data_IF_748505736736
#
_entry.id   IF_748505736736
#
_cell.length_a   1.000
_cell.length_b   1.000
_cell.length_c   1.000
_cell.angle_alpha   90.00
_cell.angle_beta   90.00
_cell.angle_gamma   90.00
#
_symmetry.space_group_name_H-M   'P 1'
#
loop_
_entity.id
_entity.type
_entity.pdbx_description
1 polymer ?
#
# COMPACT_ATOMS: atom_id res chain seq x y z
N UNK A 1 15.04 25.12 -35.88
CA UNK A 1 15.48 25.74 -34.41
C UNK A 1 14.34 23.89 -34.16
N UNK A 2 14.74 23.02 -33.45
CA UNK A 2 14.35 22.02 -33.00
C UNK A 2 13.82 22.58 -31.72
N UNK A 3 12.01 22.23 -31.89
CA UNK A 3 11.52 22.36 -30.57
C UNK A 3 12.00 20.57 -29.65
N UNK A 4 12.35 21.17 -28.51
CA UNK A 4 11.95 19.65 -27.62
C UNK A 4 11.13 20.08 -27.30
N UNK A 5 10.53 18.80 -27.65
CA UNK A 5 9.15 18.60 -26.39
C UNK A 5 9.12 17.58 -25.26
N UNK A 6 8.76 18.07 -24.03
CA UNK A 6 8.55 18.02 -22.96
C UNK A 6 6.86 17.42 -22.34
N UNK A 7 7.04 16.38 -21.66
CA UNK A 7 6.03 15.78 -21.55
C UNK A 7 5.49 16.85 -20.37
N UNK A 8 3.82 17.13 -19.62
CA UNK A 8 3.43 18.08 -18.82
C UNK A 8 3.98 17.54 -17.23
N UNK A 9 3.97 15.96 -17.02
CA UNK A 9 4.78 15.51 -16.59
C UNK A 9 6.06 15.93 -15.84
N UNK A 10 7.14 16.02 -16.62
CA UNK A 10 8.18 16.52 -16.38
C UNK A 10 7.88 17.91 -16.06
N UNK A 11 7.28 18.77 -16.94
CA UNK A 11 7.26 20.41 -16.45
C UNK A 11 6.93 20.53 -14.72
N UNK A 12 5.69 19.82 -14.28
CA UNK A 12 5.03 19.71 -13.61
C UNK A 12 6.49 19.36 -12.05
N UNK A 13 6.72 17.96 -12.67
CA UNK A 13 8.23 17.34 -11.57
C UNK A 13 9.64 19.04 -11.54
N UNK A 14 9.67 19.51 -12.70
CA UNK A 14 10.11 20.63 -12.84
C UNK A 14 9.82 21.95 -11.69
N UNK A 15 8.38 22.53 -11.80
CA UNK A 15 7.98 23.25 -11.18
C UNK A 15 8.05 22.62 -9.61
N UNK A 16 8.31 21.41 -9.41
CA UNK A 16 7.94 20.88 -7.61
C UNK A 16 9.80 21.15 -7.49
N UNK A 17 10.45 21.31 -8.21
CA UNK A 17 11.60 20.81 -8.17
C UNK A 17 11.85 19.37 -7.80
N UNK A 18 11.58 18.54 -8.03
CA UNK A 18 11.44 16.79 -8.03
C UNK A 18 12.26 16.46 -9.55
N UNK A 19 13.14 16.76 -10.52
CA UNK A 19 14.07 16.69 -11.45
C UNK A 19 15.12 16.45 -10.91
N UNK A 20 16.43 15.75 -11.69
CA UNK A 20 17.32 15.22 -11.30
C UNK A 20 18.17 16.69 -11.90
N UNK A 21 19.56 16.94 -11.43
CA UNK A 21 19.85 18.23 -12.12
C UNK A 21 20.54 18.20 -13.35
N UNK A 22 20.55 16.84 -14.23
CA UNK A 22 21.16 17.07 -15.57
C UNK A 22 19.81 17.19 -16.02
N UNK A 23 18.22 16.71 -16.00
CA UNK A 23 17.03 17.07 -17.19
C UNK A 23 16.49 18.33 -16.30
N UNK A 24 16.85 18.70 -15.12
CA UNK A 24 16.21 20.31 -14.56
C UNK A 24 17.60 21.50 -16.00
N UNK A 25 18.41 21.07 -16.13
CA UNK A 25 19.35 21.82 -17.00
C UNK A 25 18.76 21.54 -18.42
N UNK A 26 18.60 20.88 -18.81
CA UNK A 26 17.34 20.34 -20.30
C UNK A 26 16.35 21.42 -20.54
N UNK A 27 15.44 21.53 -19.40
CA UNK A 27 14.31 21.92 -19.32
C UNK A 27 14.62 23.55 -19.19
N UNK A 28 15.73 24.10 -18.60
CA UNK A 28 16.25 25.45 -18.40
C UNK A 28 16.79 25.80 -19.65
N UNK A 29 17.69 25.19 -20.81
CA UNK A 29 18.60 25.03 -21.78
C UNK A 29 17.17 25.73 -22.88
N UNK A 30 15.99 24.80 -22.52
CA UNK A 30 14.42 24.60 -23.84
C UNK A 30 14.21 25.78 -23.80
N UNK A 31 13.68 26.60 -21.91
CA UNK A 31 12.92 28.04 -21.91
C UNK A 31 14.17 28.45 -22.31
N UNK A 32 15.05 29.01 -22.62
CA UNK A 32 16.48 30.00 -23.28
C UNK A 32 15.55 30.82 -24.34
N UNK A 33 14.71 29.39 -25.39
CA UNK A 33 14.59 29.86 -26.33
C UNK A 33 12.76 29.15 -27.18
N UNK A 34 12.31 29.02 -26.22
CA UNK A 34 10.93 28.59 -26.49
C UNK A 34 9.84 29.42 -25.55
N UNK A 35 9.06 30.32 -25.98
CA UNK A 35 7.85 31.33 -24.98
C UNK A 35 7.10 30.42 -24.49
N UNK A 36 6.59 29.67 -25.18
CA UNK A 36 5.92 28.56 -24.99
C UNK A 36 5.70 27.74 -23.85
N UNK A 37 6.80 27.04 -23.68
CA UNK A 37 7.55 26.05 -22.71
C UNK A 37 7.71 27.22 -21.02
N UNK A 38 8.09 28.39 -21.60
CA UNK A 38 8.40 29.24 -20.52
C UNK A 38 6.64 29.61 -19.94
N UNK A 39 5.69 29.83 -20.65
CA UNK A 39 4.40 29.74 -20.24
C UNK A 39 3.65 28.59 -19.36
N UNK A 40 3.87 27.49 -20.11
CA UNK A 40 3.01 25.75 -19.37
C UNK A 40 4.00 25.71 -18.29
N UNK A 41 5.80 26.06 -18.16
CA UNK A 41 6.13 25.98 -16.76
C UNK A 41 5.49 26.88 -15.63
N UNK A 42 5.24 28.03 -15.76
CA UNK A 42 4.33 28.98 -15.40
C UNK A 42 3.41 28.93 -14.64
N UNK A 43 2.60 28.41 -15.80
CA UNK A 43 1.03 27.75 -15.03
C UNK A 43 1.24 26.96 -13.76
N UNK A 44 2.21 26.17 -14.15
CA UNK A 44 2.38 24.75 -13.23
C UNK A 44 2.98 25.74 -11.83
N UNK A 45 3.89 26.52 -11.55
CA UNK A 45 4.34 27.33 -10.76
C UNK A 45 3.52 28.38 -9.73
N UNK A 46 2.57 28.51 -10.78
CA UNK A 46 1.39 29.25 -9.86
C UNK A 46 0.40 28.97 -9.21
N UNK A 47 0.15 27.37 -10.18
CA UNK A 47 -0.94 26.15 -9.21
C UNK A 47 -0.02 25.89 -7.74
N UNK A 48 1.16 25.33 -7.83
CA UNK A 48 1.75 25.11 -6.63
C UNK A 48 1.95 26.72 -5.84
N UNK A 49 2.27 27.52 -5.84
CA UNK A 49 2.03 28.80 -5.12
C UNK A 49 0.74 29.33 -4.60
N UNK A 50 -0.38 28.72 -5.41
CA UNK A 50 -1.81 29.26 -5.05
C UNK A 50 -1.99 28.01 -4.01
N UNK A 51 -1.63 26.74 -4.52
CA UNK A 51 -1.80 25.18 -2.98
C UNK A 51 -0.76 25.70 -2.04
N UNK A 52 0.18 26.27 -1.57
CA UNK A 52 1.05 26.62 -0.60
C UNK A 52 0.59 27.83 0.00
N UNK A 53 0.12 28.27 -0.85
CA UNK A 53 -0.70 29.91 -0.24
C UNK A 53 -2.09 29.35 0.62
N UNK A 54 -2.97 28.46 0.17
CA UNK A 54 -4.40 28.00 0.55
C UNK A 54 -4.29 26.96 1.83
N UNK A 55 -3.09 26.76 1.92
CA UNK A 55 -2.08 25.52 3.17
C UNK A 55 -1.84 26.54 4.08
N UNK A 56 -1.57 27.19 3.59
CA UNK A 56 -0.28 28.30 4.96
C UNK A 56 -0.77 28.26 6.46
N UNK A 57 -2.34 28.62 6.19
CA UNK A 57 -3.22 29.01 7.73
C UNK A 57 -3.07 27.70 8.48
N UNK A 58 -2.53 26.16 7.74
CA UNK A 58 -2.51 24.85 8.77
C UNK A 58 -1.19 24.94 9.23
N UNK A 59 -0.31 25.30 8.36
CA UNK A 59 1.31 25.32 9.14
C UNK A 59 2.04 26.51 9.63
N UNK A 60 0.57 27.04 10.02
CA UNK A 60 1.09 28.46 11.56
C UNK A 60 0.73 27.35 12.59
N UNK A 61 -0.30 26.47 12.73
CA UNK A 61 -0.65 25.73 13.93
C UNK A 61 0.41 25.83 14.58
N UNK A 62 0.56 25.62 15.97
CA UNK A 62 1.76 26.11 16.83
C UNK A 62 2.30 24.05 17.23
N UNK A 63 2.87 23.68 16.46
CA UNK A 63 3.64 22.29 16.72
C UNK A 63 3.49 21.80 18.51
N UNK A 64 2.89 20.71 18.65
CA UNK A 64 2.93 20.41 20.35
C UNK A 64 4.15 20.00 20.92
N UNK A 65 4.04 20.96 21.55
CA UNK A 65 5.30 21.02 22.48
C UNK A 65 6.43 19.70 22.57
N UNK A 66 5.86 18.53 22.71
CA UNK A 66 6.45 17.42 23.01
C UNK A 66 7.19 17.17 21.50
N UNK A 67 6.75 17.39 20.35
CA UNK A 67 7.73 17.56 19.54
C UNK A 67 8.60 18.14 19.03
N UNK A 68 8.36 19.56 19.84
CA UNK A 68 9.25 20.60 19.77
C UNK A 68 10.54 20.11 20.87
N UNK A 69 10.33 19.22 21.45
CA UNK A 69 11.63 18.89 22.50
C UNK A 69 11.68 17.98 22.06
N UNK A 70 11.29 16.96 21.34
CA UNK A 70 11.53 15.37 20.50
C UNK A 70 13.07 16.28 19.79
N UNK A 71 12.64 16.65 18.86
CA UNK A 71 13.84 17.92 17.96
C UNK A 71 14.73 18.17 18.74
N UNK A 72 14.43 19.23 19.33
CA UNK A 72 15.34 19.65 20.16
C UNK A 72 16.32 18.81 21.04
N UNK A 73 16.07 17.56 21.34
CA UNK A 73 16.66 17.03 22.49
C UNK A 73 17.53 16.30 20.64
N UNK A 74 16.74 15.43 19.99
CA UNK A 74 17.95 15.13 18.58
C UNK A 74 19.05 15.88 18.41
N UNK A 75 18.39 16.88 18.03
CA UNK A 75 19.63 18.23 17.44
C UNK A 75 20.76 17.91 18.80
N UNK A 76 20.53 18.28 20.03
CA UNK A 76 21.13 18.26 21.27
C UNK A 76 22.63 17.03 20.94
N UNK A 77 21.71 16.06 20.92
CA UNK A 77 22.37 14.49 20.89
C UNK A 77 23.05 14.22 19.12
N UNK A 78 22.93 14.74 18.68
CA UNK A 78 23.85 15.01 17.07
C UNK A 78 24.95 16.13 17.37
N UNK A 79 24.41 17.14 18.39
CA UNK A 79 25.69 18.24 18.53
C UNK A 79 26.86 17.73 19.39
N UNK A 80 26.34 16.88 20.15
CA UNK A 80 27.44 15.82 21.02
C UNK A 80 27.88 14.81 20.31
N UNK A 81 27.29 14.12 19.96
CA UNK A 81 28.04 12.90 18.83
C UNK A 81 29.26 13.81 17.80
N UNK A 82 29.02 14.57 17.27
CA UNK A 82 29.58 15.65 16.38
C UNK A 82 31.03 16.66 17.40
N UNK A 83 30.85 16.92 18.38
CA UNK A 83 31.46 17.31 19.09
C UNK A 83 32.59 16.64 19.91
N UNK A 84 32.34 14.89 20.52
CA UNK A 84 32.69 14.14 21.17
C UNK A 84 33.60 13.34 19.31
N UNK A 85 33.08 13.60 18.31
CA UNK A 85 34.20 12.73 17.79
C UNK A 85 35.17 13.77 16.84
N UNK A 86 36.39 13.59 17.46
CA UNK A 86 37.57 14.25 15.98
C UNK A 86 37.14 13.19 15.19
N UNK A 87 38.06 13.46 13.63
CA UNK A 87 38.14 12.82 12.77
C UNK A 87 38.73 11.24 13.39
N UNK A 88 37.75 9.87 13.38
CA UNK A 88 37.90 9.23 13.57
C UNK A 88 38.14 8.05 12.43
N UNK A 89 39.34 8.01 11.73
CA UNK A 89 39.58 7.03 10.78
C UNK A 89 39.22 5.54 11.24
N UNK A 90 38.59 4.68 10.87
CA UNK A 90 38.07 3.39 11.39
C UNK A 90 39.06 3.06 10.07
N UNK A 91 39.89 1.81 11.20
CA UNK A 91 40.67 1.21 10.31
C UNK A 91 40.01 0.29 9.99
N UNK A 92 39.47 0.15 8.81
CA UNK A 92 39.35 -1.10 8.45
C UNK A 92 40.78 -2.55 8.81
N UNK A 93 39.55 -3.95 9.22
CA UNK A 93 40.43 -5.05 9.25
C UNK A 93 41.04 -5.70 8.28
N UNK A 94 42.01 -5.54 8.09
CA UNK A 94 42.23 -6.39 6.86
C UNK A 94 41.99 -7.91 7.34
N UNK A 95 40.93 -8.82 6.20
CA UNK A 95 41.04 -10.26 6.30
C UNK A 95 42.40 -10.32 6.24
N UNK A 96 42.61 -11.38 7.48
CA UNK A 96 43.71 -11.77 7.32
C UNK A 96 43.17 -12.80 5.99
N UNK A 97 43.99 -13.41 4.97
CA UNK A 97 43.62 -14.27 3.75
C UNK A 97 43.74 -15.24 4.62
N UNK A 98 42.89 -15.96 4.27
CA UNK A 98 42.52 -17.40 4.50
C UNK A 98 42.99 -18.38 3.80
N UNK A 99 44.75 -18.75 3.84
CA UNK A 99 45.67 -20.00 3.68
C UNK A 99 45.27 -20.69 4.12
N UNK A 100 43.93 -21.34 3.34
CA UNK A 100 43.94 -22.87 3.44
C UNK A 100 44.26 -23.56 2.18
N UNK A 101 44.88 -24.57 2.37
CA UNK A 101 45.44 -24.62 0.55
C UNK A 101 44.10 -25.95 0.29
N UNK A 102 43.63 -25.66 -1.02
CA UNK A 102 43.27 -26.00 -1.97
C UNK A 102 43.97 -27.49 -2.33
N UNK A 103 42.89 -28.72 -1.59
CA UNK A 103 43.28 -30.08 -1.59
C UNK A 103 42.43 -30.61 -2.82
N UNK A 104 42.58 -30.72 -3.34
CA UNK A 104 42.08 -31.92 -4.83
C UNK A 104 41.18 -32.51 -5.20
N UNK A 105 40.78 -32.49 -6.06
CA UNK A 105 39.72 -33.34 -7.11
C UNK A 105 39.35 -34.69 -6.25
N UNK A 106 38.05 -35.13 -6.37
CA UNK A 106 36.89 -35.62 -6.85
C UNK A 106 36.03 -36.17 -5.95
N UNK A 107 34.55 -36.19 -5.93
CA UNK A 107 33.83 -36.72 -6.96
C UNK A 107 32.68 -35.84 -7.10
N UNK A 108 31.79 -35.43 -8.27
CA UNK A 108 30.73 -35.06 -8.43
C UNK A 108 29.83 -35.96 -9.29
N UNK A 109 29.67 -37.13 -8.33
CA UNK A 109 28.62 -38.38 -9.22
C UNK A 109 27.29 -39.29 -8.07
N UNK A 110 28.16 -39.11 -6.66
CA UNK A 110 26.67 -39.41 -5.80
C UNK A 110 25.55 -38.81 -5.22
N UNK A 111 25.37 -37.51 -5.94
CA UNK A 111 24.34 -36.93 -5.38
C UNK A 111 23.05 -37.05 -5.90
N UNK A 112 22.98 -37.53 -7.39
CA UNK A 112 21.53 -37.71 -7.71
C UNK A 112 21.33 -38.77 -8.04
N UNK A 113 21.11 -39.57 -6.98
CA UNK A 113 20.87 -41.23 -6.85
C UNK A 113 19.75 -40.91 -5.04
N UNK A 114 20.44 -40.07 -4.48
CA UNK A 114 20.04 -40.24 -2.93
C UNK A 114 18.46 -38.88 -3.01
N UNK A 115 18.28 -38.05 -4.33
CA UNK A 115 17.51 -37.06 -4.27
C UNK A 115 16.16 -37.46 -4.77
N UNK A 116 15.73 -38.95 -5.60
CA UNK A 116 14.88 -39.82 -5.62
C UNK A 116 13.89 -40.35 -5.04
N UNK A 117 15.19 -41.10 -3.69
CA UNK A 117 14.58 -41.90 -2.66
C UNK A 117 13.89 -40.39 -1.51
N UNK A 118 14.35 -39.51 -1.47
CA UNK A 118 13.92 -38.60 -0.06
C UNK A 118 12.94 -37.63 -0.96
N UNK A 119 12.34 -37.70 -2.00
CA UNK A 119 11.22 -37.20 -2.82
C UNK A 119 9.86 -38.02 -2.50
N UNK A 120 9.57 -38.82 -2.34
CA UNK A 120 8.54 -39.68 -1.84
C UNK A 120 8.39 -40.20 -0.72
N UNK A 121 8.96 -40.12 -0.10
CA UNK A 121 8.97 -40.40 1.56
C UNK A 121 8.40 -39.19 2.30
N UNK A 122 9.18 -37.84 2.01
CA UNK A 122 9.05 -36.60 2.54
C UNK A 122 7.53 -35.73 2.32
N UNK A 123 6.57 -36.50 1.58
CA UNK A 123 5.30 -35.78 1.06
C UNK A 123 4.39 -36.11 1.80
N UNK A 124 4.36 -37.54 2.63
CA UNK A 124 3.68 -38.18 3.39
C UNK A 124 3.66 -37.97 4.67
N UNK A 125 4.92 -37.92 5.13
CA UNK A 125 5.33 -37.54 6.59
C UNK A 125 5.79 -36.32 7.47
N UNK A 126 5.57 -35.07 6.38
CA UNK A 126 5.05 -33.86 6.73
C UNK A 126 3.83 -33.63 7.93
N UNK A 127 3.19 -34.56 7.33
CA UNK A 127 1.23 -33.66 8.42
C UNK A 127 1.75 -34.10 10.03
N UNK A 128 2.29 -34.28 10.12
CA UNK A 128 3.10 -34.16 12.00
C UNK A 128 4.39 -33.26 12.83
N UNK A 129 3.83 -31.93 12.82
CA UNK A 129 4.08 -31.00 13.88
C UNK A 129 5.21 -30.13 13.15
N UNK A 130 4.66 -29.20 12.26
CA UNK A 130 5.32 -28.20 12.45
C UNK A 130 4.51 -26.96 11.58
N UNK A 131 4.49 -26.18 12.45
CA UNK A 131 4.02 -24.63 12.60
C UNK A 131 3.84 -24.10 11.26
N UNK A 132 3.27 -24.29 10.31
CA UNK A 132 3.53 -23.37 9.23
C UNK A 132 2.80 -22.30 9.51
N UNK A 133 3.39 -21.14 9.10
CA UNK A 133 2.92 -19.76 9.11
C UNK A 133 1.32 -19.85 8.99
N UNK A 134 0.37 -20.03 8.99
CA UNK A 134 -1.10 -20.18 8.46
C UNK A 134 -0.97 -19.07 7.77
N UNK A 135 -0.91 -18.84 6.52
CA UNK A 135 -1.63 -17.61 5.62
C UNK A 135 -2.56 -18.12 5.36
N UNK A 136 -3.01 -18.45 5.53
CA UNK A 136 -4.84 -18.81 5.42
C UNK A 136 -5.21 -17.10 5.38
N UNK A 137 -5.83 -16.69 4.02
CA UNK A 137 -6.12 -15.39 4.14
C UNK A 137 -7.05 -15.15 5.38
N UNK A 138 -6.62 -14.00 6.15
CA UNK A 138 -7.41 -13.75 7.58
C UNK A 138 -9.74 -13.79 7.14
N UNK A 139 -9.62 -13.53 6.25
CA UNK A 139 -11.06 -13.63 5.70
C UNK A 139 -12.03 -14.90 5.81
N UNK A 140 -11.09 -16.29 5.97
CA UNK A 140 -11.47 -17.22 6.20
C UNK A 140 -11.89 -17.64 7.64
N UNK A 141 -11.39 -16.36 8.52
CA UNK A 141 -11.82 -16.19 9.93
C UNK A 141 -12.98 -14.95 10.69
N UNK A 142 -13.06 -14.37 9.09
CA UNK A 142 -14.00 -13.65 9.36
C UNK A 142 -15.86 -14.53 9.64
N UNK A 143 -16.37 -14.45 10.77
CA UNK A 143 -18.00 -14.89 10.67
C UNK A 143 -18.79 -14.35 9.44
N UNK A 144 -18.79 -15.49 8.37
CA UNK A 144 -19.94 -15.30 7.01
C UNK A 144 -21.12 -14.39 7.63
N UNK A 145 -21.77 -14.72 8.46
CA UNK A 145 -23.22 -14.32 8.64
C UNK A 145 -22.87 -12.43 8.80
N UNK A 146 -22.02 -12.28 10.02
CA UNK A 146 -21.42 -10.66 10.64
C UNK A 146 -21.09 -10.13 9.47
N UNK A 147 -19.90 -10.39 8.03
CA UNK A 147 -19.85 -9.95 7.29
C UNK A 147 -20.81 -9.58 6.55
N UNK A 148 -21.71 -10.83 5.92
CA UNK A 148 -23.03 -10.36 4.96
C UNK A 148 -23.68 -9.76 5.18
N UNK A 149 -23.82 -9.45 6.91
CA UNK A 149 -24.60 -8.36 7.48
C UNK A 149 -24.21 -6.89 7.40
N UNK A 150 -23.09 -6.74 7.61
CA UNK A 150 -22.10 -5.71 7.49
C UNK A 150 -21.86 -5.10 6.13
N UNK A 151 -21.83 -5.81 4.98
CA UNK A 151 -21.73 -5.66 3.58
C UNK A 151 -23.48 -5.22 2.76
N UNK A 152 -24.17 -5.33 3.96
CA UNK A 152 -25.78 -4.82 3.47
C UNK A 152 -25.93 -3.41 4.51
N UNK A 153 -25.65 -3.17 5.35
CA UNK A 153 -26.29 -2.17 6.73
C UNK A 153 -24.90 -1.10 6.85
N UNK A 154 -23.84 -1.72 6.49
CA UNK A 154 -22.65 -0.26 7.04
C UNK A 154 -22.61 0.47 5.10
N UNK A 155 -22.65 1.88 5.56
CA UNK A 155 -22.70 2.45 4.41
C UNK A 155 -20.91 2.78 4.15
N UNK A 156 -21.03 3.06 2.82
CA UNK A 156 -19.57 3.22 1.87
C UNK A 156 -19.20 4.97 3.01
N UNK A 157 -17.85 4.68 3.88
CA UNK A 157 -17.51 6.05 4.88
C UNK A 157 -17.68 5.52 6.07
N UNK A 158 -18.25 4.38 6.41
CA UNK A 158 -19.09 4.15 7.76
C UNK A 158 -18.09 2.78 8.18
N UNK A 159 -17.84 3.18 9.80
CA UNK A 159 -17.09 1.59 9.98
C UNK A 159 -18.27 0.88 11.03
N UNK A 160 -18.09 -0.25 11.60
CA UNK A 160 -18.47 -1.17 12.71
C UNK A 160 -17.75 -2.18 13.05
N UNK A 161 -17.41 -2.46 14.21
CA UNK A 161 -17.26 -3.44 14.94
C UNK A 161 -18.28 -4.91 15.02
N UNK A 162 -17.54 -5.57 14.29
CA UNK A 162 -18.52 -6.86 13.61
C UNK A 162 -18.86 -7.70 14.84
N UNK A 163 -19.74 -8.19 15.36
CA UNK A 163 -20.70 -8.98 16.09
C UNK A 163 -20.03 -10.13 16.42
N UNK A 164 -19.63 -10.77 18.19
CA UNK A 164 -19.15 -11.31 18.54
C UNK A 164 -17.47 -11.79 18.00
N UNK A 165 -16.85 -10.62 17.80
CA UNK A 165 -15.23 -10.18 17.59
C UNK A 165 -14.87 -8.91 17.48
N UNK A 166 -13.60 -9.10 17.88
CA UNK A 166 -12.71 -7.83 18.40
C UNK A 166 -12.03 -7.11 16.80
N UNK A 167 -12.73 -7.31 15.17
CA UNK A 167 -12.36 -7.23 14.51
C UNK A 167 -13.24 -5.73 14.03
N UNK A 168 -12.63 -5.02 13.14
CA UNK A 168 -13.39 -3.36 12.96
C UNK A 168 -13.61 -3.49 11.75
N UNK A 169 -15.07 -3.09 10.92
CA UNK A 169 -15.02 -3.64 9.26
C UNK A 169 -15.57 -2.11 9.24
N UNK A 170 -14.77 -1.72 8.17
CA UNK A 170 -15.45 -0.14 7.21
C UNK A 170 -15.38 -0.48 5.69
N UNK A 171 -16.68 0.45 5.45
CA UNK A 171 -16.52 -0.08 3.83
C UNK A 171 -16.38 1.63 3.58
N UNK A 172 -15.83 1.04 2.18
CA UNK A 172 -15.24 1.91 1.38
C UNK A 172 -15.74 2.49 0.38
N UNK A 173 -16.56 1.73 -0.40
CA UNK A 173 -16.91 2.17 -1.63
C UNK A 173 -18.22 1.24 -1.94
N UNK A 174 -19.18 1.09 -2.93
CA UNK A 174 -20.17 0.63 -3.55
C UNK A 174 -20.39 0.57 -5.06
N UNK A 175 -19.72 -0.06 -5.83
CA UNK A 175 -19.33 -0.13 -7.31
C UNK A 175 -20.39 -1.15 -8.31
N UNK A 176 -20.32 -1.23 -9.55
CA UNK A 176 -20.53 -2.39 -10.28
C UNK A 176 -19.49 -2.73 -11.22
N UNK A 177 -19.18 -4.23 -11.29
CA UNK A 177 -18.04 -4.62 -12.41
C UNK A 177 -18.88 -4.78 -13.54
N UNK A 178 -18.05 -5.35 -14.52
CA UNK A 178 -18.34 -5.34 -16.19
C UNK A 178 -19.47 -6.32 -16.11
N UNK A 179 -20.15 -7.05 -14.86
CA UNK A 179 -21.37 -8.34 -15.05
C UNK A 179 -22.41 -7.15 -14.87
N UNK A 180 -22.29 -5.86 -14.38
CA UNK A 180 -22.87 -5.12 -13.28
C UNK A 180 -23.79 -5.55 -11.92
N UNK A 181 -22.88 -6.93 -11.57
CA UNK A 181 -22.80 -7.20 -10.46
C UNK A 181 -22.68 -6.15 -9.64
N UNK A 182 -22.90 -6.33 -7.99
CA UNK A 182 -22.69 -4.91 -7.22
C UNK A 182 -21.72 -5.64 -6.01
N UNK A 183 -20.67 -4.88 -6.40
CA UNK A 183 -19.41 -4.79 -5.68
C UNK A 183 -19.03 -4.14 -4.42
N UNK A 184 -18.46 -4.83 -3.37
CA UNK A 184 -18.32 -3.48 -2.16
C UNK A 184 -16.74 -3.49 -2.01
N UNK A 185 -16.16 -2.59 -1.43
CA UNK A 185 -14.70 -2.59 -0.84
C UNK A 185 -14.84 -2.30 0.01
N UNK A 186 -14.13 -2.95 1.56
CA UNK A 186 -14.13 -2.70 2.16
C UNK A 186 -12.81 -2.98 3.58
N UNK A 187 -12.55 -2.61 4.42
CA UNK A 187 -11.14 -2.75 4.98
C UNK A 187 -11.68 -3.62 6.31
N UNK A 188 -11.10 -4.81 7.15
CA UNK A 188 -11.34 -5.34 8.39
C UNK A 188 -10.08 -4.60 8.54
N UNK A 189 -10.37 -4.27 10.09
CA UNK A 189 -9.21 -4.33 11.09
C UNK A 189 -9.06 -5.34 11.85
N UNK A 190 -8.14 -6.30 12.73
CA UNK A 190 -7.81 -7.38 13.55
C UNK A 190 -7.02 -6.66 14.59
N UNK A 191 -7.14 -7.62 15.42
CA UNK A 191 -6.56 -6.54 16.84
C UNK A 191 -5.11 -7.69 16.81
N UNK A 192 -4.40 -8.20 15.88
CA UNK A 192 -2.75 -8.03 15.73
C UNK A 192 -2.07 -6.80 15.13
N UNK A 193 -3.32 -5.82 14.48
CA UNK A 193 -3.14 -4.51 13.92
C UNK A 193 -2.23 -4.80 12.73
N UNK A 194 -3.35 -5.64 11.82
CA UNK A 194 -3.48 -6.25 11.11
C UNK A 194 -4.63 -5.39 9.91
N UNK A 195 -4.45 -5.29 8.78
CA UNK A 195 -6.06 -4.82 8.33
C UNK A 195 -5.68 -5.19 6.90
N UNK A 196 -6.90 -5.99 6.84
CA UNK A 196 -7.18 -6.39 4.99
C UNK A 196 -7.96 -5.92 4.02
N UNK A 197 -7.66 -5.12 3.87
CA UNK A 197 -8.31 -4.76 2.06
C UNK A 197 -8.98 -5.85 1.26
N UNK A 198 -10.20 -5.25 1.19
CA UNK A 198 -10.84 -6.55 0.03
C UNK A 198 -12.09 -6.57 -0.94
N UNK A 199 -12.55 -7.04 -1.67
CA UNK A 199 -13.51 -6.75 -2.43
C UNK A 199 -14.29 -7.55 -2.34
N UNK A 200 -15.55 -8.09 -1.87
CA UNK A 200 -16.91 -8.36 -2.12
C UNK A 200 -17.99 -8.52 -3.37
N UNK A 201 -18.13 -9.12 -3.84
CA UNK A 201 -19.25 -9.32 -5.72
C UNK A 201 -20.24 -9.93 -5.19
N UNK A 202 -21.64 -9.36 -4.63
CA UNK A 202 -22.97 -10.35 -5.24
C UNK A 202 -23.27 -11.22 -6.04
N UNK A 203 -23.18 -12.68 -5.63
CA UNK A 203 -23.03 -13.47 -6.93
C UNK A 203 -24.59 -14.47 -6.49
N UNK A 204 -25.78 -14.21 -7.03
CA UNK A 204 -27.18 -14.45 -6.85
C UNK A 204 -27.29 -13.76 -5.46
N UNK A 205 -27.21 -14.49 -4.62
CA UNK A 205 -27.79 -13.81 -2.82
C UNK A 205 -26.79 -14.02 -1.93
N UNK A 206 -25.73 -14.54 -2.88
CA UNK A 206 -24.70 -14.79 -1.61
C UNK A 206 -23.42 -13.32 -1.92
N UNK A 207 -22.75 -12.96 -0.68
CA UNK A 207 -21.58 -12.23 -1.28
C UNK A 207 -20.47 -13.16 -1.23
N UNK A 208 -19.39 -13.04 -2.55
CA UNK A 208 -18.45 -13.71 -2.47
C UNK A 208 -17.09 -12.63 -2.36
N UNK A 209 -16.31 -12.71 -1.72
CA UNK A 209 -15.25 -12.47 -1.68
C UNK A 209 -14.25 -12.67 -2.59
N UNK A 210 -14.23 -12.04 -3.54
CA UNK A 210 -13.08 -11.90 -4.50
C UNK A 210 -12.05 -11.78 -4.90
N UNK A 211 -11.83 -10.66 -3.90
CA UNK A 211 -10.19 -10.26 -3.93
C UNK A 211 -10.17 -9.90 -2.06
N UNK A 212 -8.80 -10.35 -1.82
CA UNK A 212 -8.19 -9.98 -0.40
C UNK A 212 -6.71 -9.45 -0.04
N UNK A 213 -6.03 -8.58 0.48
CA UNK A 213 -4.71 -8.57 0.52
C UNK A 213 -4.54 -8.00 2.24
N UNK A 214 -3.42 -8.75 2.49
CA UNK A 214 -3.47 -8.32 4.55
C UNK A 214 -2.46 -7.20 3.71
N UNK A 215 -2.43 -6.25 4.68
CA UNK A 215 -1.64 -4.93 4.82
C UNK A 215 -1.35 -5.00 6.61
N UNK A 216 -0.01 -4.88 6.75
CA UNK A 216 0.24 -4.10 8.09
C UNK A 216 -0.24 -2.51 7.90
N UNK A 217 -1.05 -3.02 9.77
CA UNK A 217 -1.91 -1.92 9.58
C UNK A 217 -1.53 -0.62 10.38
N UNK A 218 -1.34 0.52 10.21
CA UNK A 218 -0.91 1.66 10.75
C UNK A 218 -1.33 2.02 12.02
N UNK A 219 -1.19 2.71 13.18
CA UNK A 219 -1.23 3.06 13.94
C UNK A 219 -3.05 3.36 14.35
N UNK A 220 -3.68 4.04 13.18
CA UNK A 220 -5.11 3.80 13.15
C UNK A 220 -5.57 3.01 11.97
N UNK A 221 -5.27 1.61 11.99
CA UNK A 221 -6.21 0.92 11.49
C UNK A 221 -6.15 1.29 9.85
N UNK A 222 -5.45 2.10 9.12
CA UNK A 222 -5.38 1.95 7.74
C UNK A 222 -4.47 1.39 7.16
N UNK A 223 -4.53 0.31 5.92
CA UNK A 223 -3.62 0.32 5.20
C UNK A 223 -3.02 1.07 4.43
N UNK A 224 -1.63 0.77 4.06
CA UNK A 224 -0.67 2.02 3.50
C UNK A 224 -0.82 1.78 2.15
N UNK A 225 -0.43 3.06 1.33
CA UNK A 225 -0.67 2.66 -0.23
C UNK A 225 0.01 2.02 -1.30
N UNK A 226 0.86 1.34 -0.33
CA UNK A 226 1.24 0.10 -1.84
C UNK A 226 0.27 -1.20 -1.74
N UNK A 227 -0.68 -1.04 -1.00
CA UNK A 227 -1.73 -2.19 -0.94
C UNK A 227 -2.59 -2.22 -1.61
N UNK A 228 -2.74 -0.67 -2.07
CA UNK A 228 -4.09 0.19 -2.52
C UNK A 228 -3.93 -0.19 -4.55
N UNK A 229 -2.24 -0.62 -4.49
CA UNK A 229 -1.85 -0.82 -5.90
C UNK A 229 -2.04 -2.06 -6.44
N UNK A 230 -2.28 -3.00 -6.01
CA UNK A 230 -2.60 -4.35 -6.14
C UNK A 230 -4.16 -4.61 -6.15
N UNK A 231 -4.75 -3.68 -5.10
CA UNK A 231 -6.63 -3.23 -5.30
C UNK A 231 -6.73 -2.78 -7.01
N UNK A 232 -6.16 -1.41 -7.46
CA UNK A 232 -6.19 -0.70 -8.44
C UNK A 232 -6.07 -1.45 -9.62
N UNK A 233 -5.15 -2.90 -9.70
CA UNK A 233 -4.87 -3.68 -10.96
C UNK A 233 -6.38 -4.43 -10.72
N UNK A 234 -6.49 -5.19 -9.59
CA UNK A 234 -7.35 -5.78 -9.62
C UNK A 234 -8.75 -5.34 -9.83
N UNK A 235 -9.39 -4.25 -9.71
CA UNK A 235 -10.53 -2.99 -9.93
C UNK A 235 -10.36 -2.75 -11.35
N UNK A 236 -9.12 -2.64 -12.01
CA UNK A 236 -9.17 -2.48 -13.72
C UNK A 236 -9.70 -3.54 -14.32
N UNK A 237 -9.09 -4.76 -13.80
CA UNK A 237 -8.76 -6.73 -13.98
C UNK A 237 -10.69 -6.72 -14.11
N UNK A 238 -11.35 -6.20 -13.25
CA UNK A 238 -13.17 -6.79 -13.27
C UNK A 238 -13.79 -5.97 -13.51
N UNK A 239 -13.20 -4.76 -14.36
CA UNK A 239 -13.85 -3.82 -15.04
C UNK A 239 -14.87 -2.55 -14.19
N UNK A 240 -14.45 -2.53 -13.07
CA UNK A 240 -15.17 -1.73 -11.73
C UNK A 240 -15.75 -0.63 -12.50
N UNK A 241 -16.91 -0.02 -12.03
CA UNK A 241 -17.40 1.83 -12.56
C UNK A 241 -17.26 2.41 -11.07
N UNK A 242 -17.54 3.07 -11.47
CA UNK A 242 -17.22 4.70 -10.61
C UNK A 242 -18.05 3.99 -9.54
N UNK A 243 -17.32 4.59 -7.99
CA UNK A 243 -18.15 4.26 -6.99
C UNK A 243 -19.37 5.02 -7.19
N UNK A 244 -20.54 4.29 -6.28
CA UNK A 244 -21.86 4.60 -6.33
C UNK A 244 -21.94 6.02 -5.54
N UNK A 245 -23.00 6.88 -5.98
CA UNK A 245 -23.47 8.14 -4.86
C UNK A 245 -23.96 7.83 -3.69
N UNK A 246 -23.77 8.50 -2.89
CA UNK A 246 -24.80 7.86 -1.45
C UNK A 246 -25.98 7.64 -1.72
N UNK A 247 -26.86 8.36 -2.18
CA UNK A 247 -28.46 7.86 -2.75
C UNK A 247 -28.60 6.86 -3.59
N UNK A 248 -27.71 6.64 -4.41
CA UNK A 248 -28.21 5.09 -5.31
C UNK A 248 -27.08 4.43 -4.71
N UNK A 249 -26.56 4.27 -3.72
CA UNK A 249 -26.13 2.92 -2.92
C UNK A 249 -27.24 2.64 -1.68
N UNK A 250 -27.24 3.98 -0.84
CA UNK A 250 -28.41 3.62 0.03
C UNK A 250 -29.96 3.08 -0.74
N UNK A 251 -30.47 3.12 -2.04
CA UNK A 251 -31.08 2.15 -2.68
C UNK A 251 -30.69 1.10 -2.51
N UNK A 252 -29.37 0.83 -3.53
CA UNK A 252 -29.21 -0.38 -3.80
C UNK A 252 -29.36 -1.80 -2.70
N UNK A 253 -28.39 -1.05 -1.24
CA UNK A 253 -28.25 -1.78 -0.27
C UNK A 253 -29.93 -1.77 0.42
N UNK A 254 -30.85 -0.91 0.45
CA UNK A 254 -32.06 -1.15 0.64
C UNK A 254 -32.76 -2.38 -0.03
N UNK A 255 -32.86 -2.21 -1.19
CA UNK A 255 -33.31 -2.96 -2.18
C UNK A 255 -32.52 -4.77 -1.31
N UNK A 256 -31.66 -4.85 -1.69
CA UNK A 256 -30.82 -6.29 -1.06
C UNK A 256 -31.35 -6.27 0.38
N UNK A 257 -31.42 -5.14 1.46
CA UNK A 257 -32.27 -5.67 2.57
C UNK A 257 -33.43 -6.47 2.64
N UNK A 258 -34.48 -5.86 1.88
CA UNK A 258 -35.67 -6.12 1.67
C UNK A 258 -35.55 -7.69 0.73
N UNK A 259 -35.10 -7.55 -0.34
CA UNK A 259 -34.92 -9.02 -0.86
C UNK A 259 -34.43 -10.50 0.14
N UNK A 260 -33.64 -10.21 0.83
CA UNK A 260 -32.83 -10.58 2.21
C UNK A 260 -33.83 -11.13 3.21
N UNK A 261 -35.10 -10.31 3.55
CA UNK A 261 -35.93 -10.39 4.54
C UNK A 261 -37.26 -11.70 3.86
N UNK A 262 -37.23 -11.35 2.55
CA UNK A 262 -38.52 -11.67 1.59
C UNK A 262 -37.55 -13.61 1.37
N UNK A 263 -36.13 -13.65 1.39
CA UNK A 263 -35.90 -15.28 1.85
C UNK A 263 -34.94 -15.83 2.71
N UNK A 264 -35.63 -15.55 4.59
CA UNK A 264 -35.76 -15.92 5.41
C UNK A 264 -37.28 -16.23 6.23
#
# INVERSE_FOLDING_TARGET
MTRTDFSDETLMRFADGELDAETSAEVERAMETDDELVARVGLFIETRQAAKTAMKPLLEEPLPAELKSAVERMVAEKALAQNASGPRVLSFPHRAANDRPISSWAAPIAASVVALIAGFGGYWLGRGGEAAPSNVLPLAALSKPALDEALVTVASGAERQLPGSDQRFRAIATFRDNAKAVCREFEVDWADRSTVVSVACLAGAEWRVTFAVAAPGGNDGYAPASSLETLDSYLTAIGAGQPLEAVEEGKVLGDLRQKRREAN
#
